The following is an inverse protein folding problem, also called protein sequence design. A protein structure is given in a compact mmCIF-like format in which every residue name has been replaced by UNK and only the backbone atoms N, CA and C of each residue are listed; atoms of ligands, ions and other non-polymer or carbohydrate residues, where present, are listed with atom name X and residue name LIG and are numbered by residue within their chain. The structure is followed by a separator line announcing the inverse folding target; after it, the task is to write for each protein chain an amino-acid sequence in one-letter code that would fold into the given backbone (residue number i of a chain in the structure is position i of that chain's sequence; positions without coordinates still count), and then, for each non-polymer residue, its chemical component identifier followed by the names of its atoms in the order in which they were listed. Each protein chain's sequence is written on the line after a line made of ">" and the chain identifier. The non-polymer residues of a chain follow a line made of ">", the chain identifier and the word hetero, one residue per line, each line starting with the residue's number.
data_IF_093760863264
#
_entry.id   IF_093760863264
#
_cell.length_a   1.000
_cell.length_b   1.000
_cell.length_c   1.000
_cell.angle_alpha   90.00
_cell.angle_beta   90.00
_cell.angle_gamma   90.00
#
_symmetry.space_group_name_H-M   'P 1'
#
loop_
_entity.id
_entity.type
_entity.pdbx_description
1 polymer ?
#
# COMPACT_ATOMS: atom_id res chain seq x y z
N UNK A 1 -10.93 -8.43 25.11
CA UNK A 1 -11.98 -9.55 24.69
C UNK A 1 -11.76 -10.23 23.83
N UNK A 2 -11.28 -11.24 23.47
CA UNK A 2 -10.72 -12.63 23.36
C UNK A 2 -12.04 -13.43 22.47
N UNK A 3 -12.92 -13.06 21.18
CA UNK A 3 -13.96 -13.45 20.70
C UNK A 3 -13.31 -15.27 20.43
N UNK A 4 -12.23 -15.47 19.68
CA UNK A 4 -11.77 -17.41 19.55
C UNK A 4 -10.57 -17.25 19.20
N UNK A 5 -9.90 -18.48 19.31
CA UNK A 5 -8.61 -18.85 19.04
C UNK A 5 -8.09 -19.72 17.82
N UNK A 6 -7.57 -19.52 16.71
CA UNK A 6 -7.61 -20.34 15.58
C UNK A 6 -5.77 -20.45 15.27
N UNK A 7 -5.64 -21.39 14.45
CA UNK A 7 -4.63 -22.20 13.65
C UNK A 7 -4.40 -20.77 12.84
N UNK A 8 -3.13 -20.35 12.91
CA UNK A 8 -2.69 -19.67 11.55
C UNK A 8 -2.48 -20.06 10.02
N UNK A 9 -3.20 -21.45 9.61
CA UNK A 9 -3.84 -21.68 8.61
C UNK A 9 -5.13 -22.44 8.69
N UNK A 10 -5.86 -21.45 9.67
CA UNK A 10 -7.58 -21.81 9.33
C UNK A 10 -8.26 -20.51 8.46
N UNK A 11 -8.48 -21.84 7.60
CA UNK A 11 -10.07 -21.37 6.56
C UNK A 11 -10.63 -19.88 7.22
N UNK A 12 -11.44 -20.07 8.31
CA UNK A 12 -12.76 -19.35 8.89
C UNK A 12 -11.82 -18.37 9.55
N UNK A 13 -10.95 -18.32 9.54
CA UNK A 13 -9.61 -16.75 10.08
C UNK A 13 -9.71 -16.04 8.77
N UNK A 14 -9.27 -16.76 7.83
CA UNK A 14 -8.78 -16.65 6.35
C UNK A 14 -10.35 -15.65 6.11
N UNK A 15 -11.59 -16.12 5.95
CA UNK A 15 -12.46 -15.68 5.64
C UNK A 15 -12.85 -14.54 6.54
N UNK A 16 -12.85 -14.59 7.27
CA UNK A 16 -13.19 -13.16 8.64
C UNK A 16 -12.03 -12.28 8.33
N UNK A 17 -10.86 -12.37 7.88
CA UNK A 17 -10.05 -11.55 7.40
C UNK A 17 -10.92 -11.13 6.17
N UNK A 18 -10.73 -11.45 5.04
CA UNK A 18 -11.03 -11.22 3.68
C UNK A 18 -12.41 -10.51 3.64
N UNK A 19 -13.43 -10.43 4.34
CA UNK A 19 -14.83 -10.18 4.49
C UNK A 19 -15.00 -9.57 5.16
N UNK A 20 -14.32 -9.07 6.43
CA UNK A 20 -14.52 -8.26 7.59
C UNK A 20 -13.41 -7.66 7.86
N UNK A 21 -12.34 -7.34 7.31
CA UNK A 21 -10.96 -6.56 8.16
C UNK A 21 -11.43 -5.58 8.39
N UNK A 22 -12.13 -4.57 7.55
CA UNK A 22 -12.79 -3.30 7.75
C UNK A 22 -13.57 -3.33 9.35
N UNK A 23 -14.07 -3.87 9.73
CA UNK A 23 -14.60 -3.72 11.21
C UNK A 23 -13.57 -3.83 12.00
N UNK A 24 -12.06 -4.61 12.26
CA UNK A 24 -11.11 -4.75 12.95
C UNK A 24 -10.58 -2.97 12.87
N UNK A 25 -10.59 -2.32 11.86
CA UNK A 25 -9.55 -1.44 11.56
C UNK A 25 -10.43 0.07 11.93
N UNK A 26 -9.77 1.25 12.15
CA UNK A 26 -10.66 2.33 13.13
C UNK A 26 -11.08 3.08 11.61
N UNK A 27 -12.55 2.75 11.57
CA UNK A 27 -13.16 3.93 10.61
C UNK A 27 -13.24 5.22 10.80
N UNK A 28 -12.95 5.47 12.46
CA UNK A 28 -13.53 6.51 12.79
C UNK A 28 -12.26 7.80 12.99
N UNK A 29 -11.14 7.59 12.55
CA UNK A 29 -10.21 8.76 12.40
C UNK A 29 -10.06 9.35 11.67
N UNK A 30 -11.33 9.29 10.76
CA UNK A 30 -12.06 10.68 9.23
C UNK A 30 -12.83 10.86 9.39
N UNK A 31 -13.57 12.48 9.97
CA UNK A 31 -14.78 12.81 9.65
C UNK A 31 -15.25 12.48 8.64
N UNK A 32 -14.51 12.48 7.37
CA UNK A 32 -15.48 12.93 5.78
C UNK A 32 -15.52 11.35 5.50
N UNK A 33 -15.51 10.29 6.02
CA UNK A 33 -16.20 8.96 6.03
C UNK A 33 -14.79 8.42 4.67
N UNK A 34 -13.73 8.80 4.64
CA UNK A 34 -12.47 8.01 3.45
C UNK A 34 -11.61 6.96 4.08
N UNK A 35 -12.65 5.74 4.50
CA UNK A 35 -11.94 4.27 4.52
C UNK A 35 -10.84 3.63 4.30
N UNK A 36 -9.75 3.58 4.23
CA UNK A 36 -8.64 2.82 3.13
C UNK A 36 -8.79 2.19 2.38
N UNK A 37 -8.97 1.29 1.32
CA UNK A 37 -9.31 0.20 0.82
C UNK A 37 -8.74 -1.11 0.81
N UNK A 38 -9.42 -1.72 1.27
CA UNK A 38 -9.93 -2.73 1.44
C UNK A 38 -9.96 -4.37 0.57
N UNK A 39 -9.90 -5.40 0.84
CA UNK A 39 -10.13 -6.46 -0.29
C UNK A 39 -11.85 -6.50 0.58
N UNK A 40 -12.33 -5.90 1.38
CA UNK A 40 -13.63 -6.05 1.62
C UNK A 40 -14.51 -5.46 1.41
N UNK A 41 -14.08 -3.76 1.18
CA UNK A 41 -14.82 -2.82 0.46
C UNK A 41 -14.32 -2.19 -0.75
N UNK A 42 -13.14 -2.78 -1.61
CA UNK A 42 -12.48 -2.80 -2.55
C UNK A 42 -12.46 -3.40 -3.70
N UNK A 43 -12.77 -3.05 -4.65
CA UNK A 43 -12.77 -4.65 -6.34
C UNK A 43 -11.61 -4.14 -6.38
N UNK A 44 -10.47 -3.07 -6.31
CA UNK A 44 -9.64 -3.77 -7.02
C UNK A 44 -8.38 -4.14 -6.18
N UNK A 45 -8.45 -3.52 -4.74
CA UNK A 45 -7.91 -3.95 -3.58
C UNK A 45 -8.28 -5.32 -3.43
N UNK A 46 -9.72 -5.74 -3.34
CA UNK A 46 -10.14 -7.87 -3.85
C UNK A 46 -9.06 -8.18 -4.88
N UNK A 47 -8.97 -7.81 -6.13
CA UNK A 47 -8.88 -8.35 -7.22
C UNK A 47 -7.17 -8.40 -6.65
N UNK A 48 -6.27 -7.34 -6.53
CA UNK A 48 -4.91 -7.56 -5.99
C UNK A 48 -4.86 -9.10 -4.98
N UNK A 49 -5.42 -9.03 -3.99
CA UNK A 49 -5.24 -10.12 -2.70
C UNK A 49 -5.35 -11.03 -3.30
N UNK A 50 -6.68 -11.44 -4.59
CA UNK A 50 -6.93 -12.41 -4.70
C UNK A 50 -5.61 -12.85 -5.98
N UNK A 51 -5.00 -12.02 -6.70
CA UNK A 51 -3.58 -12.43 -7.46
C UNK A 51 -2.89 -12.77 -6.42
N UNK A 52 -2.58 -11.74 -5.23
CA UNK A 52 -1.77 -12.73 -4.23
C UNK A 52 -1.90 -13.74 -3.61
N UNK A 53 -3.10 -14.19 -3.20
CA UNK A 53 -3.79 -16.00 -3.08
C UNK A 53 -3.44 -16.53 -3.97
N UNK A 54 -4.02 -16.89 -5.21
CA UNK A 54 -3.26 -17.52 -6.21
C UNK A 54 -2.04 -17.50 -6.57
N UNK A 55 -1.12 -16.60 -6.27
CA UNK A 55 0.13 -17.03 -6.29
C UNK A 55 0.81 -17.45 -5.67
N UNK A 56 0.10 -17.53 -4.09
CA UNK A 56 0.79 -18.27 -2.98
C UNK A 56 0.14 -19.96 -3.12
N UNK A 57 -0.71 -19.96 -3.73
CA UNK A 57 -1.45 -20.97 -4.11
C UNK A 57 -0.73 -21.89 -5.06
N UNK A 58 -0.76 -21.47 -5.85
CA UNK A 58 0.67 -21.82 -7.28
C UNK A 58 1.78 -22.25 -7.14
N UNK A 59 2.34 -21.57 -5.80
CA UNK A 59 3.69 -21.46 -6.05
C UNK A 59 4.39 -22.98 -5.66
N UNK A 60 5.51 -23.40 -5.75
CA UNK A 60 6.17 -24.18 -5.56
C UNK A 60 6.34 -24.92 -4.13
N UNK A 61 5.54 -25.87 -3.93
CA UNK A 61 5.15 -26.09 -2.47
C UNK A 61 4.26 -25.11 -2.15
N UNK A 62 3.47 -24.91 -2.33
CA UNK A 62 2.22 -24.31 -2.35
C UNK A 62 0.82 -25.07 -1.59
N UNK A 63 -0.28 -24.69 -1.90
CA UNK A 63 -1.57 -24.74 -1.46
C UNK A 63 -1.96 -24.11 0.03
N UNK A 64 -3.29 -24.36 0.06
CA UNK A 64 -4.79 -23.87 0.91
C UNK A 64 -3.91 -23.66 2.27
N UNK A 65 -3.28 -24.89 2.50
CA UNK A 65 -2.55 -24.57 4.34
C UNK A 65 -1.11 -23.27 4.21
N UNK A 66 -0.49 -23.29 3.19
CA UNK A 66 0.58 -22.43 3.41
C UNK A 66 0.53 -21.27 2.44
N UNK A 67 -0.79 -21.12 1.76
CA UNK A 67 -1.20 -19.87 1.61
C UNK A 67 -1.88 -19.20 2.86
N UNK A 68 -2.98 -19.77 3.22
CA UNK A 68 -3.45 -19.13 4.52
C UNK A 68 -2.22 -18.86 5.42
N UNK A 69 -1.36 -19.50 5.56
CA UNK A 69 -0.24 -19.40 6.83
C UNK A 69 0.72 -18.00 6.52
N UNK A 70 0.74 -17.44 5.12
CA UNK A 70 0.96 -17.07 4.79
C UNK A 70 0.39 -15.27 4.15
N UNK A 71 -1.31 -14.99 3.93
CA UNK A 71 -1.92 -14.50 4.45
C UNK A 71 -1.88 -13.86 5.80
N UNK A 72 -2.48 -15.13 6.68
CA UNK A 72 -2.43 -14.42 7.95
C UNK A 72 -1.45 -14.21 9.01
N UNK A 73 0.00 -14.58 7.87
CA UNK A 73 1.01 -13.58 8.81
C UNK A 73 1.01 -12.76 9.00
N UNK A 74 0.24 -11.71 7.64
CA UNK A 74 0.46 -10.52 7.83
C UNK A 74 -0.47 -9.94 9.02
N UNK A 75 -1.30 -10.66 9.89
CA UNK A 75 -2.01 -10.33 11.29
C UNK A 75 -0.60 -10.37 12.40
N UNK A 76 -0.97 -9.59 13.27
CA UNK A 76 -2.15 -8.44 13.46
C UNK A 76 -1.63 -7.61 12.86
N UNK A 77 -2.53 -6.32 12.20
CA UNK A 77 -2.17 -5.07 11.23
C UNK A 77 -2.65 -4.06 12.39
N UNK A 78 -1.61 -3.27 12.47
CA UNK A 78 -1.38 -1.84 13.36
C UNK A 78 -2.80 -1.00 12.74
N UNK A 79 -3.82 -1.12 12.80
CA UNK A 79 -4.71 0.26 12.29
C UNK A 79 -4.71 1.49 11.81
N UNK A 80 -3.48 2.12 12.84
CA UNK A 80 -3.11 3.21 12.35
C UNK A 80 -1.96 3.15 11.74
N UNK A 81 -1.68 2.35 11.24
CA UNK A 81 -0.40 2.52 10.01
C UNK A 81 -1.14 2.22 8.24
N UNK A 82 -2.53 2.45 8.42
CA UNK A 82 -2.72 2.98 7.16
C UNK A 82 -3.41 4.32 6.75
N UNK A 83 -2.63 5.18 5.42
CA UNK A 83 -2.95 6.41 4.97
C UNK A 83 -4.13 6.36 4.67
N UNK A 84 -5.20 7.29 5.21
CA UNK A 84 -6.56 7.72 4.94
C UNK A 84 -6.70 8.77 3.32
N UNK A 85 -5.56 8.77 2.85
CA UNK A 85 -5.00 9.72 1.89
C UNK A 85 -5.74 9.12 0.21
N UNK A 86 -6.78 10.14 0.15
CA UNK A 86 -7.22 9.86 -1.51
C UNK A 86 -6.12 9.41 -2.59
N UNK A 87 -5.18 10.06 -2.57
CA UNK A 87 -3.93 9.58 -3.40
C UNK A 87 -3.57 7.81 -3.44
N UNK A 88 -3.99 7.11 -2.22
CA UNK A 88 -3.95 5.99 -2.16
C UNK A 88 -4.91 5.02 -2.35
N UNK A 89 -5.68 5.74 -2.85
CA UNK A 89 -7.61 5.14 -3.06
C UNK A 89 -7.48 4.31 -4.28
N UNK A 90 -6.89 2.90 -4.13
CA UNK A 90 -7.06 1.71 -5.52
C UNK A 90 -8.55 2.16 -6.68
N UNK A 91 -9.68 2.54 -5.71
CA UNK A 91 -10.77 3.37 -6.58
C UNK A 91 -10.36 4.50 -7.62
N UNK A 92 -9.54 5.40 -6.95
CA UNK A 92 -8.94 6.64 -8.45
C UNK A 92 -8.14 6.47 -8.95
N UNK A 93 -7.01 5.69 -8.35
CA UNK A 93 -5.97 5.58 -9.00
C UNK A 93 -5.14 4.09 -9.25
N UNK A 94 -4.10 3.73 -10.45
CA UNK A 94 -4.00 2.61 -10.81
C UNK A 94 -2.52 2.91 -10.29
N UNK A 95 -1.71 1.95 -9.66
CA UNK A 95 -0.53 2.60 -9.08
C UNK A 95 -0.36 0.93 -8.58
N UNK A 96 1.43 1.33 -8.77
CA UNK A 96 2.74 -0.40 -8.49
C UNK A 96 2.51 -0.40 -6.66
N UNK A 97 1.31 -0.88 -6.23
CA UNK A 97 1.63 -1.07 -4.63
C UNK A 97 2.90 -1.98 -3.84
N UNK A 98 4.56 -2.31 -4.88
CA UNK A 98 5.25 -2.50 -4.47
C UNK A 98 6.06 -1.60 -4.43
N UNK A 99 5.97 -0.20 -4.97
CA UNK A 99 6.79 0.68 -4.70
C UNK A 99 5.99 1.95 -3.42
N UNK A 100 4.42 1.66 -3.52
CA UNK A 100 3.95 2.68 -2.51
C UNK A 100 2.65 2.06 -1.96
N UNK A 101 1.88 2.17 -0.68
CA UNK A 101 0.71 1.53 -0.32
C UNK A 101 -0.20 2.43 0.35
N UNK A 102 -1.06 2.05 1.24
CA UNK A 102 -1.98 2.68 2.32
C UNK A 102 -1.40 2.25 3.38
N UNK A 103 -0.72 1.08 2.79
CA UNK A 103 -0.23 0.63 4.41
C UNK A 103 1.30 1.26 4.60
N UNK A 104 1.82 2.27 5.76
CA UNK A 104 2.47 3.08 5.80
C UNK A 104 3.54 1.97 6.42
N UNK A 105 4.55 1.54 5.43
CA UNK A 105 5.87 0.71 5.36
C UNK A 105 7.01 1.12 4.81
N UNK A 106 7.95 1.18 5.20
CA UNK A 106 9.06 1.26 4.30
C UNK A 106 9.59 0.80 3.30
N UNK A 107 9.23 1.36 1.96
CA UNK A 107 9.47 0.36 0.72
C UNK A 107 10.43 0.35 0.15
N UNK A 108 11.18 -0.26 -0.97
CA UNK A 108 12.35 -0.04 -1.55
C UNK A 108 12.53 1.22 -2.30
N UNK A 109 13.78 2.33 -2.40
CA UNK A 109 13.93 3.09 -3.43
C UNK A 109 13.79 2.66 -4.79
N UNK A 110 12.87 2.96 -5.96
CA UNK A 110 12.65 2.42 -7.30
C UNK A 110 13.44 3.33 -8.14
N UNK A 111 14.11 2.81 -9.19
CA UNK A 111 14.98 3.48 -9.77
C UNK A 111 14.31 4.54 -10.67
N UNK A 112 12.98 4.02 -10.96
CA UNK A 112 11.79 4.79 -11.69
C UNK A 112 10.74 5.39 -10.89
N UNK A 113 10.08 6.80 -11.81
CA UNK A 113 8.92 7.69 -10.72
C UNK A 113 8.03 6.42 -10.81
N UNK A 114 7.18 6.53 -9.37
CA UNK A 114 6.04 5.79 -9.27
C UNK A 114 5.14 6.93 -9.84
N UNK A 115 4.18 5.93 -10.83
CA UNK A 115 3.43 6.39 -11.30
C UNK A 115 1.97 5.97 -11.27
N UNK A 116 1.40 7.48 -10.93
CA UNK A 116 -0.02 7.05 -10.80
C UNK A 116 -1.26 7.67 -11.61
N UNK A 117 -2.05 5.94 -12.28
CA UNK A 117 -2.73 6.74 -13.36
C UNK A 117 -4.19 6.93 -12.80
N UNK A 118 -5.19 7.80 -13.36
CA UNK A 118 -6.43 7.69 -13.19
C UNK A 118 -7.01 6.58 -13.64
N UNK A 119 -8.31 5.81 -12.57
CA UNK A 119 -8.39 4.62 -13.19
C UNK A 119 -9.90 5.20 -14.30
N UNK A 120 -10.33 6.47 -14.42
CA UNK A 120 -11.67 6.94 -14.57
C UNK A 120 -11.07 7.00 -16.04
N UNK A 121 -9.94 7.94 -16.20
CA UNK A 121 -9.38 8.21 -17.86
C UNK A 121 -8.74 7.20 -18.30
N UNK A 122 -7.98 6.35 -17.68
CA UNK A 122 -6.62 5.59 -17.64
C UNK A 122 -5.24 5.95 -18.12
N UNK A 123 -5.88 7.54 -18.15
CA UNK A 123 -4.63 8.70 -18.14
C UNK A 123 -3.09 8.34 -17.11
N UNK A 124 -2.18 9.12 -17.60
CA UNK A 124 -1.65 9.37 -16.15
C UNK A 124 -1.38 10.51 -15.35
N UNK A 125 -2.03 10.14 -14.12
CA UNK A 125 -2.38 11.80 -13.71
C UNK A 125 -1.05 12.38 -12.83
N UNK A 126 -0.47 11.80 -12.27
CA UNK A 126 0.90 12.20 -11.61
C UNK A 126 2.23 11.03 -11.30
N UNK A 127 3.30 11.63 -11.38
CA UNK A 127 4.73 10.75 -11.00
C UNK A 127 4.97 11.18 -9.76
N UNK A 128 5.67 9.97 -8.77
CA UNK A 128 6.02 10.59 -7.32
C UNK A 128 7.75 10.17 -7.77
N UNK A 129 8.61 11.00 -7.49
CA UNK A 129 10.03 11.32 -7.83
C UNK A 129 10.68 10.88 -6.64
N UNK A 130 11.39 9.66 -5.81
CA UNK A 130 11.90 9.02 -4.63
C UNK A 130 13.36 10.26 -4.97
N UNK A 131 13.84 9.71 -6.23
CA UNK A 131 15.16 9.86 -6.55
C UNK A 131 15.36 11.54 -6.95
N UNK A 132 15.93 12.45 -6.82
CA UNK A 132 16.93 12.85 -7.59
C UNK A 132 17.39 12.07 -8.41
N UNK A 133 17.64 12.22 -9.66
CA UNK A 133 18.89 11.61 -10.22
C UNK A 133 20.11 12.06 -9.95
N UNK A 134 21.09 12.41 -8.96
CA UNK A 134 22.24 12.59 -9.18
C UNK A 134 23.00 11.41 -9.44
N UNK A 135 23.68 11.67 -10.61
CA UNK A 135 24.74 11.16 -11.30
C UNK A 135 25.40 9.99 -10.73
N UNK A 136 25.31 9.16 -9.71
CA UNK A 136 26.13 8.58 -8.77
C UNK A 136 25.75 6.96 -8.90
N UNK A 137 26.70 5.93 -9.37
CA UNK A 137 26.33 4.69 -9.43
C UNK A 137 26.91 4.54 -7.68
N UNK A 138 25.95 4.62 -7.43
CA UNK A 138 25.51 4.08 -5.59
C UNK A 138 25.25 2.33 -5.99
N UNK A 139 26.94 1.90 -6.01
CA UNK A 139 26.62 0.34 -5.43
C UNK A 139 26.02 0.19 -4.17
N UNK A 140 24.92 -0.62 -4.41
CA UNK A 140 24.65 -1.89 -3.53
C UNK A 140 24.26 -1.69 -2.20
N UNK A 141 23.42 -1.05 -2.03
CA UNK A 141 22.20 -1.36 -1.14
C UNK A 141 20.32 -1.15 -1.05
N UNK A 142 19.89 -1.92 -1.01
CA UNK A 142 18.73 -1.55 -0.75
C UNK A 142 18.02 -0.76 -0.10
N UNK A 143 17.95 1.20 -0.40
CA UNK A 143 17.55 1.65 0.23
C UNK A 143 16.15 1.84 0.54
N UNK A 144 15.55 2.17 1.72
CA UNK A 144 14.07 2.18 2.13
C UNK A 144 14.05 3.75 1.93
N UNK A 145 12.68 3.70 1.60
CA UNK A 145 11.72 5.53 1.34
C UNK A 145 10.68 5.06 2.15
N UNK A 146 10.09 6.26 3.52
CA UNK A 146 9.26 6.43 3.96
C UNK A 146 8.15 7.13 2.80
N UNK A 147 6.37 6.90 3.13
CA UNK A 147 6.19 7.74 2.45
C UNK A 147 5.14 8.64 3.29
N UNK A 148 4.57 9.59 3.19
CA UNK A 148 3.24 10.56 4.34
C UNK A 148 2.78 11.27 3.53
N UNK A 149 1.43 10.67 2.61
CA UNK A 149 0.74 11.62 2.09
C UNK A 149 -0.73 12.07 2.81
N UNK A 150 -0.61 13.91 2.82
CA UNK A 150 -1.60 14.16 3.41
C UNK A 150 -3.17 14.02 2.98
N UNK A 151 -4.22 13.54 4.32
CA UNK A 151 -4.67 12.90 4.30
C UNK A 151 -5.99 14.17 3.26
N UNK A 152 -5.71 15.32 2.70
CA UNK A 152 -6.93 16.07 2.18
C UNK A 152 -6.02 16.85 0.92
N UNK A 153 -4.83 17.31 1.47
CA UNK A 153 -4.17 18.03 0.41
C UNK A 153 -3.30 17.89 -0.73
N UNK A 154 -2.81 18.39 -1.74
CA UNK A 154 -1.94 17.36 -2.91
C UNK A 154 -0.84 17.48 -2.82
N UNK A 155 -0.46 16.89 -1.81
CA UNK A 155 0.96 16.64 -0.77
C UNK A 155 1.20 15.94 -0.42
N UNK A 156 2.48 15.07 -0.25
CA UNK A 156 2.80 14.00 -0.03
C UNK A 156 4.86 14.05 0.41
N UNK A 157 4.92 13.48 1.73
CA UNK A 157 6.53 13.36 2.35
C UNK A 157 7.09 12.47 2.05
N UNK A 158 8.49 12.12 1.28
CA UNK A 158 8.80 11.14 1.10
C UNK A 158 10.26 11.30 1.81
N UNK A 159 10.48 10.53 3.27
CA UNK A 159 11.87 10.09 3.89
C UNK A 159 12.30 9.19 3.52
N UNK A 160 14.04 9.30 3.14
CA UNK A 160 15.13 8.31 2.73
C UNK A 160 16.34 8.45 3.60
N UNK A 161 16.77 7.40 4.28
CA UNK A 161 17.62 7.30 5.09
C UNK A 161 19.01 6.63 4.29
N UNK A 162 19.66 7.25 4.00
CA UNK A 162 21.23 7.24 3.31
C UNK A 162 22.18 7.42 4.36
N UNK A 163 22.78 5.97 4.61
CA UNK A 163 23.53 5.54 5.79
C UNK A 163 22.96 6.73 7.22
N UNK A 164 23.86 7.72 7.44
CA UNK A 164 23.27 8.43 8.59
C UNK A 164 22.63 9.81 8.11
N UNK A 165 22.31 10.41 6.98
CA UNK A 165 21.55 11.67 6.12
C UNK A 165 19.94 11.17 6.18
N UNK A 166 19.00 11.86 5.96
CA UNK A 166 17.65 12.08 5.83
C UNK A 166 17.70 12.47 4.90
N UNK A 167 17.69 12.48 3.98
CA UNK A 167 16.80 12.65 2.78
C UNK A 167 15.24 13.03 2.76
N UNK A 168 14.94 14.02 2.47
CA UNK A 168 13.70 14.45 2.71
C UNK A 168 13.42 15.64 1.43
N UNK A 169 12.20 14.38 0.81
CA UNK A 169 11.41 14.85 -0.33
C UNK A 169 10.03 16.00 -0.19
N UNK A 170 9.79 17.04 -0.82
CA UNK A 170 8.39 17.47 -0.82
C UNK A 170 8.15 16.87 -2.31
N UNK A 171 6.50 16.60 -2.16
CA UNK A 171 5.49 16.14 -3.55
C UNK A 171 4.26 17.04 -3.32
N UNK A 172 4.47 18.20 -4.39
CA UNK A 172 3.25 18.74 -4.37
C UNK A 172 2.41 18.09 -6.00
N UNK A 173 1.30 18.00 -5.98
CA UNK A 173 0.61 17.47 -7.24
C UNK A 173 0.53 18.70 -7.81
N UNK A 174 0.89 18.98 -9.01
CA UNK A 174 0.81 20.10 -9.89
C UNK A 174 -0.58 19.40 -11.39
N UNK A 175 -1.95 20.65 -10.84
CA UNK A 175 -3.05 19.77 -11.52
C UNK A 175 -2.56 20.37 -12.98
N UNK A 176 -2.44 19.33 -13.62
CA UNK A 176 -2.33 19.94 -15.13
C UNK A 176 -3.24 20.32 -15.75
N UNK A 177 -3.40 21.70 -15.90
CA UNK A 177 -4.95 21.41 -16.67
C UNK A 177 -4.55 21.61 -17.95
N UNK A 178 -5.44 20.73 -18.71
CA UNK A 178 -4.88 20.80 -20.04
C UNK A 178 -4.96 22.77 -20.66
N UNK A 179 -3.94 22.71 -21.51
CA UNK A 179 -4.36 23.95 -22.35
C UNK A 179 -5.52 23.99 -23.65
#
# INVERSE_FOLDING_TARGET
>A
MVLNVYQNTSSDLLHGYEYFCDTFRNPYLNPDGFMPCSPSNNIYSRESHEKFKNTMLNARFGGTMEANKRILGQLPIAAQSFSCSPYLDTSLYSYDEKWVSPMERPKVVGEYPIRFYSRELGTLSFCLYTSVSRNRPTQDRRRLVAFTFHPTDPFAISVQRDNLEYIVNFHIRKVYLPE
#
